data_IF_929036758801
#
_entry.id   IF_929036758801
#
_cell.length_a   1.000
_cell.length_b   1.000
_cell.length_c   1.000
_cell.angle_alpha   90.00
_cell.angle_beta   90.00
_cell.angle_gamma   90.00
#
_symmetry.space_group_name_H-M   'P 1'
#
loop_
_entity.id
_entity.type
_entity.pdbx_description
1 polymer ?
#
# COMPACT_ATOMS: atom_id res chain seq x y z
N UNK A 1 3.93 23.96 21.34
CA UNK A 1 4.74 24.37 19.76
C UNK A 1 5.51 25.23 20.18
N UNK A 2 7.16 25.18 20.39
CA UNK A 2 7.84 26.21 20.19
C UNK A 2 7.78 27.38 19.20
N UNK A 3 8.49 28.47 19.46
CA UNK A 3 8.21 29.70 18.77
C UNK A 3 8.96 29.51 17.26
N UNK A 4 9.26 28.63 16.68
CA UNK A 4 10.40 28.07 15.58
C UNK A 4 9.58 27.15 14.50
N UNK A 5 8.86 26.26 15.39
CA UNK A 5 7.92 25.35 14.64
C UNK A 5 8.54 24.38 14.03
N UNK A 6 8.14 23.18 13.31
CA UNK A 6 9.17 22.29 12.95
C UNK A 6 9.81 22.52 11.69
N UNK A 7 10.27 24.05 11.54
CA UNK A 7 11.45 24.43 10.86
C UNK A 7 12.89 24.86 11.45
N UNK A 8 12.71 24.45 12.66
CA UNK A 8 14.49 24.35 13.78
C UNK A 8 15.18 23.86 12.91
N UNK A 9 14.81 22.45 12.83
CA UNK A 9 15.85 21.70 11.97
C UNK A 9 16.91 22.46 10.98
N UNK A 10 16.47 22.60 9.80
CA UNK A 10 16.70 23.85 8.36
C UNK A 10 17.12 25.13 9.00
N UNK A 11 16.62 25.55 9.86
CA UNK A 11 17.33 26.96 10.43
C UNK A 11 18.95 26.89 10.80
N UNK A 12 18.59 25.25 11.67
CA UNK A 12 20.21 25.66 12.41
C UNK A 12 21.08 24.81 11.55
N UNK A 13 20.97 24.17 10.20
CA UNK A 13 21.75 23.46 9.46
C UNK A 13 21.96 24.14 8.60
N UNK A 14 21.12 25.14 8.17
CA UNK A 14 21.60 26.12 7.09
C UNK A 14 22.36 27.97 7.63
N UNK A 15 22.35 27.95 9.32
CA UNK A 15 22.71 28.83 9.66
C UNK A 15 24.35 28.44 9.94
N UNK A 16 24.72 26.47 10.44
CA UNK A 16 25.68 26.35 10.24
C UNK A 16 26.63 25.83 8.78
N UNK A 17 25.73 25.86 7.86
CA UNK A 17 26.18 25.98 6.79
C UNK A 17 26.70 27.34 6.31
N UNK A 18 26.05 28.65 6.52
CA UNK A 18 26.56 29.59 5.80
C UNK A 18 27.80 30.20 6.77
N UNK A 19 27.86 29.67 8.19
CA UNK A 19 28.73 29.90 8.84
C UNK A 19 29.80 29.15 8.60
N UNK A 20 30.09 27.75 7.65
CA UNK A 20 30.56 27.12 7.05
C UNK A 20 31.71 27.90 6.03
N UNK A 21 30.40 28.32 5.39
CA UNK A 21 30.80 28.90 4.15
C UNK A 21 31.39 30.06 4.18
N UNK A 22 30.92 30.92 4.82
CA UNK A 22 31.61 32.02 5.28
C UNK A 22 32.84 31.92 6.26
N UNK A 23 33.43 30.88 6.81
CA UNK A 23 34.85 30.95 7.35
C UNK A 23 35.74 30.00 6.19
N UNK A 24 35.14 29.79 5.31
CA UNK A 24 36.08 29.29 4.16
C UNK A 24 37.30 30.25 3.47
N UNK A 25 36.87 31.40 3.35
CA UNK A 25 37.63 32.04 2.82
C UNK A 25 39.35 32.87 3.53
N UNK A 26 38.99 32.16 4.98
CA UNK A 26 39.72 32.58 6.22
C UNK A 26 40.73 31.23 6.19
N UNK A 27 40.07 30.30 6.04
CA UNK A 27 41.03 28.87 6.00
C UNK A 27 42.11 28.76 5.17
N UNK A 28 41.41 29.42 4.00
CA UNK A 28 41.93 28.95 2.34
C UNK A 28 43.31 29.43 2.82
N UNK A 29 44.00 30.49 2.57
CA UNK A 29 45.10 31.27 2.90
C UNK A 29 45.41 30.65 3.97
N UNK A 30 45.72 29.75 5.16
CA UNK A 30 46.51 29.03 6.36
C UNK A 30 46.91 27.46 5.84
N UNK A 31 46.14 26.98 5.62
CA UNK A 31 46.45 25.69 4.57
C UNK A 31 45.65 25.19 3.82
N UNK A 32 46.61 24.65 2.36
CA UNK A 32 45.95 23.92 1.56
C UNK A 32 44.64 22.62 1.73
N UNK A 33 45.40 21.83 2.83
CA UNK A 33 45.01 20.42 3.03
C UNK A 33 43.08 21.05 3.68
N UNK A 34 43.00 22.01 4.18
CA UNK A 34 41.61 22.68 4.67
C UNK A 34 40.84 22.97 3.50
N UNK A 35 41.30 23.53 2.45
CA UNK A 35 40.89 24.03 1.29
C UNK A 35 40.44 22.86 0.28
N UNK A 36 40.37 21.52 0.46
CA UNK A 36 39.90 20.05 0.10
C UNK A 36 39.20 19.68 1.13
N UNK A 37 39.11 20.01 2.63
CA UNK A 37 37.65 19.66 3.31
C UNK A 37 36.80 20.58 2.90
N UNK A 38 36.92 21.71 2.98
CA UNK A 38 35.96 22.63 2.01
C UNK A 38 35.40 22.39 1.26
N UNK A 39 35.94 22.38 -0.01
CA UNK A 39 35.16 21.99 -1.27
C UNK A 39 34.44 21.20 -1.22
N UNK A 40 34.49 20.13 -0.39
CA UNK A 40 33.41 19.17 -0.44
C UNK A 40 32.15 19.43 0.78
N UNK A 41 32.92 20.19 1.82
CA UNK A 41 31.74 19.93 3.23
C UNK A 41 30.84 21.21 2.69
N UNK A 42 31.41 22.18 2.22
CA UNK A 42 30.18 23.19 1.97
C UNK A 42 29.19 22.57 0.89
N UNK A 43 29.28 21.95 -0.32
CA UNK A 43 28.35 21.73 -0.83
C UNK A 43 27.20 20.10 -0.08
N UNK A 44 28.16 19.74 0.68
CA UNK A 44 27.35 18.54 1.36
C UNK A 44 26.29 19.08 2.38
N UNK A 45 26.86 20.40 2.99
CA UNK A 45 25.97 20.79 3.81
C UNK A 45 24.66 22.07 3.46
N UNK A 46 25.08 22.25 2.51
CA UNK A 46 23.91 23.02 1.49
C UNK A 46 23.16 22.25 1.23
N UNK A 47 23.17 21.12 0.48
CA UNK A 47 22.62 19.72 -0.01
C UNK A 47 21.56 19.30 1.47
N UNK A 48 22.25 19.56 2.44
CA UNK A 48 21.63 18.05 3.94
C UNK A 48 20.35 19.65 4.28
N UNK A 49 20.58 20.89 4.04
CA UNK A 49 20.04 21.72 4.39
C UNK A 49 19.06 22.22 3.57
N UNK A 50 18.65 21.39 2.53
CA UNK A 50 17.76 21.55 1.52
C UNK A 50 16.74 20.31 1.34
N UNK A 51 17.59 18.79 2.26
CA UNK A 51 16.79 18.05 2.57
C UNK A 51 15.69 18.02 3.71
N UNK A 52 16.72 18.74 4.69
CA UNK A 52 15.83 19.35 5.79
C UNK A 52 14.38 19.74 5.44
N UNK A 53 14.91 21.23 4.43
CA UNK A 53 13.58 21.88 4.17
C UNK A 53 13.16 21.09 3.34
N UNK A 54 13.03 19.90 2.91
CA UNK A 54 12.26 19.38 1.74
C UNK A 54 11.32 18.16 2.70
N UNK A 55 11.90 17.59 3.73
CA UNK A 55 11.70 16.68 5.06
C UNK A 55 10.53 17.78 5.53
N UNK A 56 10.60 19.04 6.55
CA UNK A 56 9.36 19.66 6.55
C UNK A 56 8.31 20.11 5.72
N UNK A 57 9.38 20.40 4.39
CA UNK A 57 7.58 20.80 3.42
C UNK A 57 7.06 19.35 2.92
N UNK A 58 7.36 18.62 3.01
CA UNK A 58 6.68 17.29 3.14
C UNK A 58 5.57 16.66 4.18
N UNK A 59 5.81 17.38 5.51
CA UNK A 59 5.20 17.08 6.93
C UNK A 59 3.96 18.44 6.92
N UNK A 60 4.63 19.28 6.02
CA UNK A 60 3.26 20.59 6.45
C UNK A 60 2.31 20.24 5.75
N UNK A 61 2.43 19.35 3.86
CA UNK A 61 2.11 19.06 3.03
C UNK A 61 0.59 18.03 3.73
N UNK A 62 1.19 17.05 4.40
CA UNK A 62 0.27 15.72 5.00
C UNK A 62 -0.36 16.29 6.35
N UNK A 63 0.08 17.62 6.92
CA UNK A 63 -0.59 18.02 7.78
C UNK A 63 -1.96 19.06 7.57
N UNK A 64 -1.93 19.82 6.63
CA UNK A 64 -2.56 20.54 6.01
C UNK A 64 -3.76 20.16 5.05
N UNK A 65 -4.01 18.37 4.47
CA UNK A 65 -4.94 17.51 4.32
C UNK A 65 -5.67 17.18 5.48
N UNK A 66 -5.08 17.19 6.87
CA UNK A 66 -5.69 16.39 7.78
C UNK A 66 -6.04 17.91 8.80
N UNK A 67 -6.20 19.14 7.94
CA UNK A 67 -6.51 20.38 8.90
C UNK A 67 -8.35 20.59 9.32
N UNK A 68 -8.92 19.72 9.21
CA UNK A 68 -9.73 19.45 9.96
C UNK A 68 -10.31 18.37 11.57
N UNK A 69 -9.23 18.84 12.51
CA UNK A 69 -9.60 18.39 13.57
C UNK A 69 -8.80 18.74 14.53
N UNK A 70 -9.59 20.08 15.21
CA UNK A 70 -8.59 20.36 16.84
C UNK A 70 -7.63 19.03 17.07
N UNK A 71 -6.65 19.81 17.48
CA UNK A 71 -5.85 20.92 18.44
C UNK A 71 -6.55 19.28 19.56
N UNK A 72 -5.68 18.06 20.28
CA UNK A 72 -5.82 16.96 21.27
C UNK A 72 -4.14 16.21 21.22
N UNK A 73 -3.71 16.49 21.63
CA UNK A 73 -2.56 15.64 22.79
C UNK A 73 -3.62 14.45 23.50
N UNK A 74 -3.56 13.27 22.78
CA UNK A 74 -3.83 11.90 23.57
C UNK A 74 -3.98 10.65 22.43
N UNK A 75 -2.83 10.01 22.50
CA UNK A 75 -3.40 8.49 24.08
C UNK A 75 -3.87 7.80 22.86
N UNK A 76 -3.18 6.62 22.77
CA UNK A 76 -3.77 4.96 22.42
C UNK A 76 -4.07 4.04 21.50
N UNK A 77 -3.76 3.54 20.81
CA UNK A 77 -4.27 2.25 20.79
C UNK A 77 -4.98 2.40 19.37
N UNK A 78 -4.73 2.11 17.93
CA UNK A 78 -4.90 1.01 16.92
C UNK A 78 -3.90 1.33 15.37
N UNK A 79 -2.81 0.99 15.64
CA UNK A 79 -2.28 0.21 14.93
C UNK A 79 -2.47 -0.90 13.64
N UNK A 80 -3.71 -0.32 12.76
CA UNK A 80 -4.11 -1.08 11.57
C UNK A 80 -4.58 -0.12 10.81
N UNK A 81 -3.42 0.13 10.08
CA UNK A 81 -3.57 0.01 8.89
C UNK A 81 -4.91 1.37 8.04
N UNK A 82 -4.34 2.10 7.34
CA UNK A 82 -4.64 2.35 6.10
C UNK A 82 -3.51 3.10 5.19
N UNK A 83 -3.12 2.52 4.77
CA UNK A 83 -2.16 2.70 3.41
C UNK A 83 -2.69 3.85 2.91
N UNK A 84 -2.37 4.83 2.45
CA UNK A 84 -2.73 5.95 1.46
C UNK A 84 -2.15 5.83 0.50
N UNK A 85 -2.57 5.12 -0.36
CA UNK A 85 -2.27 5.32 -2.39
C UNK A 85 -1.91 6.38 -2.64
N UNK A 86 -0.96 6.89 -2.90
CA UNK A 86 -0.57 8.48 -3.62
C UNK A 86 -0.27 7.64 -4.94
N UNK A 87 -1.49 7.82 -5.72
CA UNK A 87 -1.51 7.29 -7.09
C UNK A 87 -0.72 8.60 -7.89
N UNK A 88 0.44 8.09 -8.80
CA UNK A 88 1.32 9.42 -9.64
C UNK A 88 0.52 9.98 -10.70
N UNK A 89 -0.37 10.45 -10.38
CA UNK A 89 -1.12 11.35 -11.80
C UNK A 89 -2.09 12.34 -11.30
N UNK A 90 -1.42 13.88 -10.72
CA UNK A 90 -1.68 14.86 -10.97
C UNK A 90 -2.58 15.57 -11.46
N UNK A 91 -3.80 14.68 -11.40
CA UNK A 91 -5.05 15.58 -11.99
C UNK A 91 -6.10 15.03 -10.40
N UNK A 92 -6.41 16.12 -9.50
CA UNK A 92 -7.65 16.62 -8.53
C UNK A 92 -8.15 15.97 -9.07
N UNK A 93 -8.99 14.42 -8.96
CA UNK A 93 -10.52 14.25 -8.97
C UNK A 93 -11.21 14.09 -7.90
N UNK A 94 -12.31 15.48 -8.30
CA UNK A 94 -12.68 15.71 -7.36
C UNK A 94 -13.24 15.05 -6.25
N UNK A 95 -13.31 15.61 -4.60
CA UNK A 95 -13.40 14.19 -3.85
C UNK A 95 -15.21 14.04 -3.68
N UNK A 96 -15.81 14.41 -4.85
CA UNK A 96 -17.20 14.25 -5.75
C UNK A 96 -16.58 12.48 -6.18
N UNK A 97 -15.99 12.76 -7.21
CA UNK A 97 -16.09 11.76 -8.64
C UNK A 97 -15.19 10.58 -7.53
N UNK A 98 -14.19 11.09 -6.53
CA UNK A 98 -13.79 9.35 -5.81
C UNK A 98 -15.01 8.82 -4.82
N UNK A 99 -15.53 9.67 -4.49
CA UNK A 99 -16.89 9.11 -3.76
C UNK A 99 -17.88 8.57 -4.66
N UNK A 100 -18.12 9.05 -5.60
CA UNK A 100 -18.79 8.31 -6.64
C UNK A 100 -18.40 6.99 -7.09
N UNK A 101 -17.14 7.45 -7.79
CA UNK A 101 -16.60 5.71 -8.11
C UNK A 101 -16.32 5.17 -6.81
N UNK A 102 -16.10 5.18 -5.60
CA UNK A 102 -16.44 4.49 -4.59
C UNK A 102 -17.40 3.69 -4.27
N UNK A 103 -18.78 4.48 -4.14
CA UNK A 103 -20.05 3.83 -4.40
C UNK A 103 -20.36 2.74 -5.36
N UNK A 104 -19.69 3.06 -6.86
CA UNK A 104 -20.10 2.31 -8.13
C UNK A 104 -18.84 1.03 -7.52
N UNK A 105 -17.77 1.28 -7.42
CA UNK A 105 -17.19 0.29 -7.04
C UNK A 105 -17.66 -0.90 -5.98
N UNK A 106 -18.26 -0.14 -5.00
CA UNK A 106 -18.85 -1.06 -3.85
C UNK A 106 -19.99 -2.03 -3.89
N UNK A 107 -20.82 -1.59 -5.45
CA UNK A 107 -22.62 -1.77 -5.63
C UNK A 107 -21.49 -2.69 -6.29
N UNK A 108 -21.03 -2.90 -7.47
CA UNK A 108 -19.86 -3.95 -8.57
C UNK A 108 -19.48 -5.15 -7.30
N UNK A 109 -18.81 -5.09 -6.64
CA UNK A 109 -18.33 -5.87 -5.77
C UNK A 109 -19.50 -6.26 -4.98
N UNK A 110 -20.27 -6.01 -4.32
CA UNK A 110 -21.66 -6.98 -3.88
C UNK A 110 -22.45 -7.59 -5.13
N UNK A 111 -22.52 -7.19 -6.23
CA UNK A 111 -23.13 -7.54 -7.36
C UNK A 111 -22.38 -8.37 -7.83
N UNK A 112 -20.91 -8.65 -8.29
CA UNK A 112 -19.77 -9.59 -8.02
C UNK A 112 -19.87 -10.65 -7.17
N UNK A 113 -20.16 -10.30 -6.11
CA UNK A 113 -20.23 -11.19 -4.69
C UNK A 113 -21.51 -11.83 -4.49
N UNK A 114 -22.56 -11.60 -5.17
CA UNK A 114 -24.02 -12.09 -5.03
C UNK A 114 -23.64 -13.34 -6.48
N UNK A 115 -23.12 -13.05 -7.84
CA UNK A 115 -22.74 -13.65 -8.71
C UNK A 115 -21.76 -15.23 -8.80
N UNK A 116 -20.66 -14.65 -7.79
CA UNK A 116 -19.66 -15.22 -7.05
C UNK A 116 -20.88 -16.57 -5.78
N UNK A 117 -21.73 -16.23 -5.19
CA UNK A 117 -22.42 -16.73 -4.74
C UNK A 117 -23.48 -18.10 -5.16
N UNK A 118 -24.01 -17.43 -6.11
CA UNK A 118 -24.81 -18.20 -7.03
C UNK A 118 -24.06 -19.45 -7.67
N UNK A 119 -23.08 -18.99 -8.22
CA UNK A 119 -22.31 -20.13 -9.07
C UNK A 119 -21.68 -21.40 -7.93
N UNK A 120 -21.07 -20.62 -6.78
CA UNK A 120 -20.65 -21.68 -5.77
C UNK A 120 -21.79 -22.95 -5.48
N UNK A 121 -23.43 -22.30 -5.30
CA UNK A 121 -24.58 -23.08 -5.05
C UNK A 121 -24.73 -23.82 -6.57
N UNK A 122 -24.74 -23.30 -7.68
CA UNK A 122 -24.44 -23.95 -9.10
C UNK A 122 -23.63 -25.22 -8.96
N UNK A 123 -21.98 -24.95 -8.64
CA UNK A 123 -21.16 -25.92 -8.24
C UNK A 123 -21.53 -26.65 -7.59
N UNK A 124 -22.58 -26.54 -6.24
CA UNK A 124 -22.43 -27.58 -5.33
C UNK A 124 -23.65 -29.06 -6.16
N UNK A 125 -24.48 -28.06 -6.97
CA UNK A 125 -25.78 -28.75 -7.81
C UNK A 125 -25.59 -29.55 -8.50
N UNK A 126 -24.33 -29.25 -9.67
CA UNK A 126 -23.91 -30.17 -10.27
C UNK A 126 -22.81 -31.31 -10.08
N UNK A 127 -22.07 -30.81 -8.86
CA UNK A 127 -21.29 -31.74 -8.35
C UNK A 127 -22.42 -32.86 -7.45
N UNK A 128 -23.06 -32.70 -6.75
CA UNK A 128 -24.47 -34.25 -6.43
C UNK A 128 -25.07 -34.21 -7.45
N UNK A 129 -25.23 -33.90 -8.76
CA UNK A 129 -25.58 -34.69 -9.94
C UNK A 129 -24.68 -35.60 -10.22
N UNK A 130 -23.31 -35.14 -10.51
CA UNK A 130 -22.59 -35.71 -11.18
C UNK A 130 -22.40 -37.47 -9.97
N UNK A 131 -22.12 -36.98 -8.96
CA UNK A 131 -21.73 -37.70 -7.76
C UNK A 131 -23.13 -39.09 -8.18
N UNK A 132 -24.49 -38.61 -8.31
CA UNK A 132 -25.44 -39.48 -8.53
C UNK A 132 -25.51 -40.17 -10.12
N UNK A 133 -24.68 -39.48 -10.90
CA UNK A 133 -24.41 -40.39 -11.88
C UNK A 133 -24.12 -41.36 -12.22
N UNK A 134 -22.16 -41.22 -11.24
CA UNK A 134 -21.78 -42.02 -11.79
C UNK A 134 -21.88 -43.22 -10.31
N UNK A 135 -22.52 -42.91 -9.47
CA UNK A 135 -23.38 -44.32 -8.93
C UNK A 135 -24.23 -44.96 -9.50
N UNK A 136 -24.93 -44.32 -10.18
CA UNK A 136 -25.87 -45.13 -10.96
C UNK A 136 -25.52 -45.90 -12.38
N UNK A 137 -24.10 -45.40 -12.87
CA UNK A 137 -23.03 -46.34 -13.87
C UNK A 137 -22.49 -47.17 -13.52
N UNK A 138 -21.94 -47.72 -12.38
CA UNK A 138 -21.37 -48.36 -11.20
C UNK A 138 -22.24 -49.67 -11.18
N UNK A 139 -23.95 -48.82 -10.82
CA UNK A 139 -24.73 -49.90 -10.80
C UNK A 139 -24.68 -50.78 -11.94
N UNK A 140 -24.91 -50.44 -12.84
CA UNK A 140 -24.94 -50.67 -14.23
C UNK A 140 -24.08 -51.78 -14.64
N UNK A 141 -23.15 -51.36 -14.40
CA UNK A 141 -21.23 -51.91 -14.49
C UNK A 141 -21.53 -53.28 -13.24
N UNK A 142 -22.01 -53.18 -12.20
CA UNK A 142 -22.11 -54.14 -11.56
C UNK A 142 -23.16 -55.38 -11.72
N UNK A 143 -23.82 -54.86 -12.30
CA UNK A 143 -25.20 -55.59 -12.88
C UNK A 143 -24.85 -56.56 -14.11
N UNK A 144 -24.20 -55.78 -14.89
CA UNK A 144 -23.50 -56.70 -16.20
C UNK A 144 -22.49 -57.57 -15.84
N UNK A 145 -21.83 -57.23 -14.67
CA UNK A 145 -20.64 -58.64 -14.27
C UNK A 145 -21.20 -59.33 -12.96
N UNK A 146 -22.49 -58.86 -12.51
CA UNK A 146 -23.29 -59.97 -12.23
C UNK A 146 -23.65 -61.07 -13.06
N UNK A 147 -24.64 -60.62 -14.23
CA UNK A 147 -25.61 -61.24 -14.98
C UNK A 147 -24.26 -62.12 -15.64
N UNK A 148 -22.99 -61.44 -16.06
CA UNK A 148 -21.95 -62.52 -17.07
C UNK A 148 -21.41 -63.75 -15.24
N UNK A 149 -20.90 -62.88 -14.33
CA UNK A 149 -20.82 -64.62 -13.79
C UNK A 149 -22.30 -65.42 -13.62
N UNK A 150 -23.68 -64.83 -13.99
CA UNK A 150 -24.30 -65.94 -13.32
C UNK A 150 -24.20 -66.64 -14.69
N UNK A 151 -24.07 -66.39 -16.18
CA UNK A 151 -23.83 -67.09 -17.19
C UNK A 151 -22.84 -68.09 -16.62
N UNK A 152 -21.93 -67.71 -16.35
CA UNK A 152 -20.43 -68.68 -16.42
C UNK A 152 -20.83 -69.41 -15.37
N UNK A 153 -21.93 -69.42 -14.10
CA UNK A 153 -22.26 -70.71 -12.96
C UNK A 153 -23.15 -71.40 -13.95
N UNK A 154 -23.99 -70.90 -14.38
CA UNK A 154 -24.88 -71.92 -15.28
C UNK A 154 -24.39 -72.73 -16.02
N UNK A 155 -23.19 -72.51 -16.85
CA UNK A 155 -22.31 -72.89 -17.99
C UNK A 155 -22.03 -74.39 -17.49
N UNK A 156 -21.91 -74.50 -16.10
CA UNK A 156 -21.02 -75.53 -15.52
C UNK A 156 -22.33 -76.46 -14.84
#
# INVERSE_FOLDING_TARGET
MGYLGNHLATIATGTFAAILTGLWPIFVDIADILQIVFIIAVPITWFLTLVCWMSQRSTDYTQKHTSHTTYEKKSLNNSLQVIQIYTANGKRASQSEIKEAKTELTEDLNSLKETVKIKDDEIERLNQEISNLQTLVQIESLKTELANLKMLASKK
#
